data_IF_549335101482
#
_entry.id   IF_549335101482
#
_cell.length_a   1.000
_cell.length_b   1.000
_cell.length_c   1.000
_cell.angle_alpha   90.00
_cell.angle_beta   90.00
_cell.angle_gamma   90.00
#
_symmetry.space_group_name_H-M   'P 1'
#
loop_
_entity.id
_entity.type
_entity.pdbx_description
1 polymer ?
#
# COMPACT_ATOMS: atom_id res chain seq x y z
N UNK A 1 17.06 34.24 6.83
CA UNK A 1 17.41 32.97 5.80
C UNK A 1 16.38 32.07 5.91
N UNK A 2 15.05 32.23 5.27
CA UNK A 2 14.15 31.20 5.33
C UNK A 2 13.99 30.19 4.39
N UNK A 3 13.48 29.11 4.28
CA UNK A 3 12.81 27.66 3.48
C UNK A 3 13.18 27.65 2.82
N UNK A 4 13.92 25.94 3.30
CA UNK A 4 14.15 25.05 1.90
C UNK A 4 13.33 23.54 2.33
N UNK A 5 12.64 23.88 3.61
CA UNK A 5 12.02 22.47 4.33
C UNK A 5 10.55 22.53 4.33
N UNK A 6 10.09 23.50 3.66
CA UNK A 6 8.74 23.79 4.06
C UNK A 6 7.65 23.27 3.12
N UNK A 7 7.79 23.04 1.91
CA UNK A 7 6.52 22.90 0.66
C UNK A 7 5.25 21.98 1.27
N UNK A 8 6.14 21.25 2.15
CA UNK A 8 4.95 20.24 2.43
C UNK A 8 5.47 19.89 3.93
N UNK A 9 4.82 20.35 5.19
CA UNK A 9 5.21 20.16 6.41
C UNK A 9 4.91 18.53 6.67
N UNK A 10 4.42 18.20 8.04
CA UNK A 10 4.18 16.62 8.29
C UNK A 10 2.97 15.95 7.35
N UNK A 11 3.43 14.83 7.24
CA UNK A 11 2.14 14.22 6.21
C UNK A 11 1.53 12.99 6.96
N UNK A 12 0.00 12.97 7.45
CA UNK A 12 -0.07 11.63 7.59
C UNK A 12 -0.82 11.46 6.76
N UNK A 13 -0.71 9.89 5.92
CA UNK A 13 -1.59 9.54 4.89
C UNK A 13 -2.38 7.99 5.29
N UNK A 14 -3.17 8.30 5.33
CA UNK A 14 -4.46 7.04 5.80
C UNK A 14 -4.92 6.56 4.09
N UNK A 15 -4.52 5.11 4.11
CA UNK A 15 -5.02 4.45 3.21
C UNK A 15 -5.42 3.20 3.70
N UNK A 16 -6.71 2.42 2.32
CA UNK A 16 -7.67 1.62 2.49
C UNK A 16 -6.99 0.04 2.73
N UNK A 17 -5.76 0.34 2.11
CA UNK A 17 -4.82 -1.07 2.42
C UNK A 17 -3.14 -1.33 2.80
N UNK A 18 -3.09 -2.40 3.06
CA UNK A 18 -1.45 -2.00 2.71
C UNK A 18 -0.61 -1.50 2.06
N UNK A 19 -1.04 -2.24 0.88
CA UNK A 19 -0.21 -1.65 -0.32
C UNK A 19 -0.53 -0.01 -0.75
N UNK A 20 -1.34 0.52 -0.40
CA UNK A 20 -1.70 2.03 -0.60
C UNK A 20 -0.75 2.39 0.30
N UNK A 21 -0.82 2.39 1.58
CA UNK A 21 -0.21 3.08 2.48
C UNK A 21 1.23 2.42 1.97
N UNK A 22 1.91 1.59 1.89
CA UNK A 22 3.06 1.37 1.28
C UNK A 22 3.85 2.45 -0.15
N UNK A 23 3.16 1.84 -1.04
CA UNK A 23 3.38 2.87 -2.40
C UNK A 23 3.68 3.94 -2.17
N UNK A 24 2.63 4.66 -1.24
CA UNK A 24 2.74 6.37 -0.59
C UNK A 24 3.78 6.86 -0.16
N UNK A 25 3.69 6.12 1.22
CA UNK A 25 5.15 5.87 2.21
C UNK A 25 6.63 6.02 1.64
N UNK A 26 6.43 5.10 0.20
CA UNK A 26 8.06 5.06 -0.44
C UNK A 26 8.35 6.04 -1.01
N UNK A 27 6.91 6.60 -1.62
CA UNK A 27 7.35 7.83 -2.54
C UNK A 27 7.67 8.89 -2.04
N UNK A 28 7.48 9.42 -0.79
CA UNK A 28 7.65 10.30 0.20
C UNK A 28 8.94 10.65 0.57
N UNK A 29 9.59 8.87 1.20
CA UNK A 29 11.04 8.30 1.76
C UNK A 29 11.93 8.10 0.55
N UNK A 30 11.59 7.97 -0.63
CA UNK A 30 12.47 8.27 -1.96
C UNK A 30 12.54 9.98 -2.08
N UNK A 31 12.01 10.53 -1.26
CA UNK A 31 12.42 12.32 -1.51
C UNK A 31 13.03 12.42 -0.30
N UNK A 32 13.46 11.55 0.53
CA UNK A 32 14.35 12.15 2.01
C UNK A 32 13.62 12.11 3.34
N UNK A 33 12.31 12.05 3.17
CA UNK A 33 11.33 11.93 4.23
C UNK A 33 11.33 10.91 5.14
N UNK A 34 11.55 11.12 6.13
CA UNK A 34 11.60 9.90 7.36
C UNK A 34 9.77 9.41 7.55
N UNK A 35 9.61 8.25 6.66
CA UNK A 35 8.59 7.77 6.74
C UNK A 35 8.13 6.77 7.60
N UNK A 36 7.28 6.14 7.90
CA UNK A 36 6.57 5.08 8.75
C UNK A 36 5.20 4.18 8.47
N UNK A 37 4.92 3.26 8.35
CA UNK A 37 3.51 2.47 8.20
C UNK A 37 3.19 1.56 9.07
N UNK A 38 2.16 2.08 9.61
CA UNK A 38 1.27 2.07 10.93
C UNK A 38 0.24 0.55 10.36
N UNK A 39 0.48 -0.07 10.99
CA UNK A 39 -1.14 -1.61 10.90
C UNK A 39 -2.24 -0.67 11.87
N UNK A 40 -1.73 -0.04 12.97
CA UNK A 40 -2.45 0.76 14.47
C UNK A 40 -2.45 1.78 14.33
N UNK A 41 -3.42 2.23 14.17
CA UNK A 41 -3.39 4.07 14.48
C UNK A 41 -2.96 4.38 15.83
N UNK A 42 -2.92 3.78 16.85
CA UNK A 42 -2.83 4.01 18.67
C UNK A 42 -1.32 3.84 18.98
N UNK A 43 0.04 3.42 17.59
CA UNK A 43 1.02 3.00 16.83
C UNK A 43 1.88 4.29 16.77
N UNK A 44 1.15 5.49 16.16
CA UNK A 44 1.44 6.71 15.68
C UNK A 44 1.75 7.68 16.53
N UNK A 45 2.81 7.85 16.69
CA UNK A 45 3.97 9.15 17.92
C UNK A 45 4.85 9.48 17.33
N UNK A 46 4.88 10.88 17.58
CA UNK A 46 5.70 12.46 17.20
C UNK A 46 6.87 11.98 17.43
N UNK A 47 7.61 10.89 16.71
CA UNK A 47 9.19 11.03 17.23
C UNK A 47 10.07 12.00 16.67
N UNK A 48 9.64 12.64 16.00
CA UNK A 48 10.61 13.70 14.87
C UNK A 48 9.93 13.18 13.38
N UNK A 49 9.05 12.01 13.07
CA UNK A 49 8.93 11.02 11.82
C UNK A 49 8.63 12.70 10.91
N UNK A 50 8.53 12.42 9.52
CA UNK A 50 8.33 13.67 8.27
C UNK A 50 6.76 12.89 7.86
N UNK A 51 6.44 11.57 7.89
CA UNK A 51 5.41 11.10 7.07
C UNK A 51 5.33 10.33 8.23
N UNK A 52 3.81 9.84 8.15
CA UNK A 52 2.81 8.79 9.06
C UNK A 52 2.06 8.19 8.00
N UNK A 53 1.90 6.93 7.38
CA UNK A 53 1.19 6.44 6.94
C UNK A 53 0.36 5.18 7.70
N UNK A 54 -0.76 5.10 7.35
CA UNK A 54 -1.70 4.21 8.66
C UNK A 54 -2.88 3.39 7.33
N UNK A 55 -2.42 1.91 7.02
CA UNK A 55 -3.14 0.96 6.76
C UNK A 55 -4.20 0.72 7.41
N UNK A 56 -5.47 1.01 6.79
CA UNK A 56 -6.67 0.49 7.09
C UNK A 56 -6.98 -0.70 5.93
N UNK A 57 -8.05 -1.61 6.47
CA UNK A 57 -8.53 -2.43 6.17
C UNK A 57 -10.18 -2.51 5.72
N UNK A 58 -10.20 -1.46 5.16
CA UNK A 58 -11.38 -0.47 4.91
C UNK A 58 -11.77 -0.77 3.66
N UNK A 59 -11.01 -1.21 2.60
CA UNK A 59 -11.35 -1.41 1.18
C UNK A 59 -13.32 -1.81 0.68
N UNK A 60 -13.24 -3.22 1.56
CA UNK A 60 -14.35 -3.77 1.22
C UNK A 60 -15.54 -3.73 3.06
N UNK A 61 -14.97 -3.01 3.74
CA UNK A 61 -15.52 -2.34 4.45
C UNK A 61 -16.65 -1.66 4.72
N UNK A 62 -17.74 -1.83 3.65
CA UNK A 62 -19.00 -0.92 3.71
C UNK A 62 -19.55 -0.05 4.57
N UNK A 63 -19.57 -1.13 5.98
CA UNK A 63 -20.31 -0.61 7.57
C UNK A 63 -19.62 0.31 8.10
N UNK A 64 -18.48 0.33 8.04
CA UNK A 64 -17.92 0.53 9.46
C UNK A 64 -16.80 1.57 8.36
N UNK A 65 -16.58 1.86 7.12
CA UNK A 65 -15.28 2.26 6.60
C UNK A 65 -15.19 3.90 6.85
N UNK A 66 -16.41 4.96 7.14
CA UNK A 66 -16.42 6.59 7.55
C UNK A 66 -15.80 6.48 8.93
N UNK A 67 -16.31 5.55 9.82
CA UNK A 67 -16.35 5.79 11.49
C UNK A 67 -14.80 5.08 11.62
N UNK A 68 -14.27 4.38 10.90
CA UNK A 68 -12.63 3.82 11.33
C UNK A 68 -11.95 4.88 10.53
N UNK A 69 -12.37 5.68 9.60
CA UNK A 69 -10.80 6.42 8.89
C UNK A 69 -10.94 7.57 9.73
N UNK A 70 -12.81 7.53 10.38
CA UNK A 70 -12.65 9.25 11.29
C UNK A 70 -11.58 9.24 12.70
N UNK A 71 -11.91 8.13 12.95
CA UNK A 71 -11.44 7.18 14.01
C UNK A 71 -9.89 7.32 14.49
N UNK A 72 -9.41 7.08 12.76
CA UNK A 72 -7.71 6.59 12.64
C UNK A 72 -7.63 8.21 12.79
N UNK A 73 -7.84 9.65 11.75
CA UNK A 73 -7.42 10.43 11.75
C UNK A 73 -7.55 11.06 13.45
N UNK A 74 -8.25 10.73 14.15
CA UNK A 74 -8.64 11.81 15.12
C UNK A 74 -7.60 10.75 16.72
N UNK A 75 -7.40 9.23 16.39
CA UNK A 75 -6.25 8.61 17.03
C UNK A 75 -4.84 9.29 16.76
N UNK A 76 -4.64 9.92 15.27
CA UNK A 76 -3.18 10.27 14.87
C UNK A 76 -2.97 11.71 15.29
N UNK A 77 -3.95 12.46 16.22
CA UNK A 77 -3.76 13.80 16.01
C UNK A 77 -2.22 14.44 16.66
N UNK A 78 -2.00 13.25 17.39
CA UNK A 78 -0.49 13.09 18.47
C UNK A 78 0.79 13.46 17.34
N UNK A 79 0.73 13.23 16.25
CA UNK A 79 1.51 13.26 15.36
C UNK A 79 1.54 14.88 14.21
N UNK A 80 0.93 15.66 14.72
CA UNK A 80 0.78 17.20 14.41
C UNK A 80 1.07 16.86 13.20
N UNK A 81 -0.10 16.64 11.97
CA UNK A 81 0.75 16.58 10.63
C UNK A 81 -0.39 17.67 10.25
N UNK A 82 0.79 18.95 9.15
CA UNK A 82 0.08 19.85 8.35
C UNK A 82 -0.91 19.60 7.71
N UNK A 83 -0.40 18.33 7.13
CA UNK A 83 -1.65 17.69 5.58
C UNK A 83 -1.86 16.41 6.08
N UNK A 84 -3.41 15.71 5.94
CA UNK A 84 -3.99 14.57 5.99
C UNK A 84 -3.46 14.25 4.26
N UNK A 85 -3.38 12.75 3.71
CA UNK A 85 -3.42 12.64 2.64
C UNK A 85 -4.04 11.38 2.35
N UNK A 86 -5.68 11.06 1.98
CA UNK A 86 -6.50 9.98 1.53
C UNK A 86 -6.25 8.94 0.41
N UNK A 87 -5.33 8.58 0.85
CA UNK A 87 -5.21 7.24 -0.16
C UNK A 87 -5.80 5.90 -0.59
N UNK A 88 -6.64 6.46 -1.77
CA UNK A 88 -7.71 5.26 -2.46
C UNK A 88 -7.15 4.27 -3.54
N UNK A 89 -7.69 3.46 -3.92
CA UNK A 89 -7.21 2.77 -4.93
C UNK A 89 -7.56 3.60 -5.98
N UNK A 90 -7.09 3.51 -7.42
CA UNK A 90 -6.69 4.29 -8.76
C UNK A 90 -7.90 4.26 -9.80
N UNK A 91 -8.35 2.80 -9.35
CA UNK A 91 -9.68 2.48 -9.91
C UNK A 91 -10.74 2.59 -9.28
N UNK A 92 -11.38 2.71 -8.22
CA UNK A 92 -11.98 3.78 -7.10
C UNK A 92 -13.00 2.38 -6.66
N UNK A 93 -11.89 1.39 -6.28
CA UNK A 93 -12.55 -0.14 -5.84
C UNK A 93 -12.96 0.32 -4.51
N UNK A 94 -14.14 0.20 -3.87
CA UNK A 94 -14.22 0.00 -2.72
C UNK A 94 -14.96 1.30 -1.94
N UNK A 95 -14.83 1.44 -0.63
CA UNK A 95 -15.43 2.30 0.02
C UNK A 95 -14.69 4.02 0.25
N UNK A 96 -14.29 4.36 -0.86
CA UNK A 96 -12.98 5.68 -0.93
C UNK A 96 -14.28 6.47 -0.73
N UNK A 97 -15.44 7.14 -1.13
CA UNK A 97 -16.69 7.64 -0.47
C UNK A 97 -16.95 7.96 0.67
N UNK A 98 -16.98 6.94 1.47
CA UNK A 98 -17.04 6.68 3.03
C UNK A 98 -15.93 7.20 3.38
N UNK A 99 -15.08 6.83 3.18
CA UNK A 99 -13.38 7.31 3.68
C UNK A 99 -13.02 8.74 3.40
N UNK A 100 -13.34 9.21 2.39
CA UNK A 100 -13.77 10.92 2.25
C UNK A 100 -14.55 11.70 3.10
N UNK A 101 -15.64 11.09 3.54
CA UNK A 101 -16.70 11.43 4.61
C UNK A 101 -16.06 11.41 6.00
N UNK A 102 -15.69 10.40 6.51
CA UNK A 102 -14.68 9.81 7.17
C UNK A 102 -13.48 11.15 7.71
N UNK A 103 -13.08 11.10 6.90
CA UNK A 103 -11.80 11.82 7.01
C UNK A 103 -12.11 13.69 7.03
N UNK A 104 -12.82 14.37 6.21
CA UNK A 104 -13.79 15.36 5.66
C UNK A 104 -14.45 15.71 7.55
N UNK A 105 -15.73 14.66 7.88
CA UNK A 105 -15.46 14.83 9.63
C UNK A 105 -14.70 14.99 10.42
N UNK A 106 -13.55 14.26 10.52
CA UNK A 106 -12.43 14.61 11.46
C UNK A 106 -11.92 15.71 11.13
N UNK A 107 -11.54 16.31 9.72
CA UNK A 107 -10.74 17.11 9.83
C UNK A 107 -11.24 18.67 10.08
N UNK A 108 -12.78 18.25 9.63
CA UNK A 108 -13.82 19.49 10.58
C UNK A 108 -13.75 19.91 12.08
N UNK A 109 -13.09 19.24 12.61
CA UNK A 109 -12.99 19.72 13.73
C UNK A 109 -11.77 20.70 14.18
N UNK A 110 -11.08 20.90 13.19
CA UNK A 110 -9.86 21.66 13.26
C UNK A 110 -10.08 23.13 12.22
N UNK A 111 -10.23 22.28 11.15
CA UNK A 111 -10.58 23.29 9.57
C UNK A 111 -11.83 23.42 9.46
N UNK A 112 -12.91 24.00 9.70
CA UNK A 112 -14.16 24.21 9.38
C UNK A 112 -14.54 24.21 8.01
N UNK A 113 -13.31 24.52 7.30
CA UNK A 113 -13.95 24.65 5.59
C UNK A 113 -13.11 23.96 4.73
N UNK A 114 -12.47 22.47 5.40
CA UNK A 114 -12.22 21.80 4.59
C UNK A 114 -12.06 21.26 3.48
N UNK A 115 -11.55 21.16 2.59
CA UNK A 115 -12.40 20.72 1.25
C UNK A 115 -11.32 19.15 0.35
N UNK A 116 -12.48 18.16 0.17
CA UNK A 116 -11.94 17.14 -0.28
C UNK A 116 -11.34 17.47 -2.00
N UNK A 117 -10.06 17.18 -2.27
CA UNK A 117 -9.73 17.37 -3.66
C UNK A 117 -9.20 16.11 -4.18
N UNK A 118 -10.30 15.23 -4.78
CA UNK A 118 -10.27 14.08 -5.27
C UNK A 118 -10.27 13.81 -6.87
N UNK A 119 -8.84 13.41 -7.04
CA UNK A 119 -8.37 12.95 -8.08
C UNK A 119 -7.04 11.53 -7.91
N UNK A 120 -8.07 10.18 -8.41
CA UNK A 120 -7.58 9.25 -8.14
C UNK A 120 -6.24 8.58 -9.84
N UNK A 121 -6.05 9.49 -10.51
CA UNK A 121 -5.50 9.41 -11.85
C UNK A 121 -4.25 8.69 -11.23
N UNK A 122 -3.27 8.05 -12.32
CA UNK A 122 -1.80 7.55 -11.85
C UNK A 122 -1.71 7.15 -13.61
N UNK A 123 -1.31 8.30 -14.66
CA UNK A 123 -1.14 7.91 -16.07
C UNK A 123 -0.02 7.08 -16.19
N UNK A 124 1.23 7.28 -15.55
CA UNK A 124 1.88 6.16 -15.97
C UNK A 124 1.66 4.66 -15.80
N UNK A 125 0.53 4.32 -15.13
CA UNK A 125 -0.08 3.31 -14.99
C UNK A 125 -1.41 3.12 -15.23
N UNK A 126 -1.24 3.75 -17.12
CA UNK A 126 -3.20 3.75 -17.69
C UNK A 126 -4.18 4.76 -17.14
N UNK A 127 -3.71 4.81 -15.57
CA UNK A 127 -5.30 5.47 -15.15
C UNK A 127 -5.63 6.57 -15.37
N UNK A 128 -6.46 7.38 -16.15
CA UNK A 128 -6.88 8.73 -16.51
C UNK A 128 -8.32 9.43 -15.79
N UNK A 129 -8.76 10.45 -15.40
CA UNK A 129 -9.88 10.88 -15.27
C UNK A 129 -9.80 12.11 -16.42
N UNK A 130 -11.31 11.72 -17.45
CA UNK A 130 -11.51 12.52 -18.24
C UNK A 130 -13.34 12.63 -18.55
N UNK A 131 -13.62 13.96 -18.23
CA UNK A 131 -14.67 14.19 -18.49
C UNK A 131 -15.75 13.54 -17.16
N UNK A 132 -15.07 13.58 -15.76
CA UNK A 132 -15.77 12.40 -14.81
C UNK A 132 -15.68 11.18 -14.96
N UNK A 133 -14.80 10.68 -16.06
CA UNK A 133 -14.65 9.40 -15.55
C UNK A 133 -13.29 8.96 -15.68
N UNK A 134 -13.36 7.31 -14.75
CA UNK A 134 -12.30 6.32 -14.50
C UNK A 134 -11.95 5.78 -15.26
N UNK A 135 -10.68 6.08 -16.14
CA UNK A 135 -10.14 5.29 -17.54
C UNK A 135 -9.43 4.19 -16.91
N UNK A 136 -9.53 3.08 -17.14
CA UNK A 136 -8.06 2.32 -17.65
C UNK A 136 -7.63 1.91 -18.95
N UNK A 137 -6.14 2.33 -19.40
CA UNK A 137 -6.08 1.88 -20.52
C UNK A 137 -7.08 2.55 -21.85
N UNK A 138 -7.82 3.90 -21.38
CA UNK A 138 -8.99 3.94 -22.40
C UNK A 138 -9.86 3.86 -22.05
N UNK A 139 -10.40 2.87 -21.28
CA UNK A 139 -11.95 1.83 -21.10
C UNK A 139 -11.62 1.70 -19.96
N UNK A 140 -13.17 2.44 -19.71
CA UNK A 140 -14.29 2.65 -18.71
C UNK A 140 -14.20 1.88 -17.58
N UNK A 141 -14.19 2.24 -16.79
CA UNK A 141 -13.03 1.02 -15.52
C UNK A 141 -14.19 0.05 -14.99
N UNK A 142 -15.71 0.36 -15.03
CA UNK A 142 -16.39 -0.79 -15.61
C UNK A 142 -16.76 -1.84 -15.92
N UNK A 143 -16.15 -1.43 -17.49
CA UNK A 143 -15.94 -2.39 -18.37
C UNK A 143 -14.71 -3.20 -18.05
N UNK A 144 -13.35 -3.02 -17.03
CA UNK A 144 -12.39 -3.52 -17.05
C UNK A 144 -12.20 -4.70 -16.17
N UNK A 145 -11.19 -5.07 -15.46
CA UNK A 145 -10.83 -6.08 -14.49
C UNK A 145 -11.85 -5.86 -12.99
N UNK A 146 -11.73 -4.52 -13.09
CA UNK A 146 -11.79 -3.78 -11.68
C UNK A 146 -13.41 -3.67 -11.56
N UNK A 147 -14.03 -3.29 -12.66
CA UNK A 147 -15.81 -3.73 -12.87
C UNK A 147 -16.10 -4.75 -12.36
N UNK A 148 -14.89 -6.24 -12.46
CA UNK A 148 -16.06 -7.54 -12.64
C UNK A 148 -14.63 -8.10 -11.30
N UNK A 149 -13.98 -7.24 -10.33
CA UNK A 149 -13.08 -7.55 -8.84
C UNK A 149 -15.36 -8.26 -8.28
N UNK A 150 -14.48 -9.35 -7.69
CA UNK A 150 -15.37 -9.95 -6.79
C UNK A 150 -15.54 -9.68 -5.10
N UNK A 151 -14.73 -8.90 -4.81
CA UNK A 151 -14.78 -8.16 -3.64
C UNK A 151 -15.69 -7.02 -3.83
N UNK A 152 -15.21 -5.75 -4.28
CA UNK A 152 -15.44 -4.35 -4.63
C UNK A 152 -15.41 -4.02 -6.35
N UNK A 153 -16.41 -4.86 -6.62
CA UNK A 153 -16.81 -4.45 -7.74
C UNK A 153 -16.77 -2.85 -8.07
N UNK A 154 -16.34 -2.01 -9.15
CA UNK A 154 -16.67 -0.85 -9.52
C UNK A 154 -17.94 -1.08 -10.84
N UNK A 155 -18.71 -0.33 -10.58
CA UNK A 155 -20.24 -0.53 -11.30
C UNK A 155 -20.47 0.71 -11.94
N UNK A 156 -19.41 1.84 -12.18
CA UNK A 156 -19.39 2.70 -13.19
C UNK A 156 -18.57 3.46 -12.93
N UNK A 157 -18.23 4.45 -13.89
CA UNK A 157 -16.88 4.86 -14.71
C UNK A 157 -16.86 6.26 -13.81
N UNK A 158 -18.43 6.73 -13.93
CA UNK A 158 -18.70 8.28 -14.04
C UNK A 158 -18.62 8.83 -11.82
N UNK A 159 -17.48 9.39 -12.16
CA UNK A 159 -16.78 10.23 -10.85
C UNK A 159 -17.83 10.41 -9.65
N UNK A 160 -19.09 10.85 -10.36
CA UNK A 160 -20.29 11.83 -9.72
C UNK A 160 -21.23 10.61 -8.68
N UNK A 161 -21.15 9.52 -9.36
CA UNK A 161 -21.87 8.32 -8.78
C UNK A 161 -21.06 7.60 -7.81
N UNK A 162 -19.94 7.63 -7.77
CA UNK A 162 -18.64 7.27 -7.23
C UNK A 162 -18.35 7.98 -5.99
N UNK A 163 -18.94 9.14 -6.09
CA UNK A 163 -18.48 10.01 -4.73
C UNK A 163 -19.92 11.33 -4.86
N UNK A 164 -20.92 10.89 -4.30
CA UNK A 164 -21.70 11.55 -4.43
C UNK A 164 -22.15 12.99 -3.66
N UNK A 165 -22.40 13.85 -4.06
CA UNK A 165 -22.24 14.99 -4.09
C UNK A 165 -20.82 16.23 -4.53
N UNK A 166 -19.98 15.52 -4.69
CA UNK A 166 -19.01 16.08 -5.00
C UNK A 166 -19.21 16.73 -6.96
N UNK A 167 -18.74 18.38 -6.53
CA UNK A 167 -18.43 19.12 -7.74
C UNK A 167 -17.14 18.94 -8.70
N UNK A 168 -17.61 18.45 -9.57
CA UNK A 168 -16.57 18.28 -11.06
C UNK A 168 -15.72 19.79 -11.48
N UNK A 169 -14.63 19.90 -11.10
CA UNK A 169 -13.20 20.54 -12.08
C UNK A 169 -12.75 20.17 -13.35
N UNK A 170 -13.22 20.11 -14.19
CA UNK A 170 -12.85 19.70 -16.21
C UNK A 170 -11.59 20.14 -15.32
N UNK A 171 -10.55 19.21 -16.66
CA UNK A 171 -8.84 19.68 -16.27
C UNK A 171 -8.76 21.07 -16.82
N UNK A 172 -7.67 20.93 -15.64
CA UNK A 172 -7.25 22.14 -15.18
C UNK A 172 -6.47 23.19 -15.84
N UNK A 173 -6.35 24.57 -16.40
CA UNK A 173 -5.42 25.39 -16.63
C UNK A 173 -4.55 25.57 -15.79
N UNK A 174 -4.95 25.44 -14.87
CA UNK A 174 -3.90 26.17 -13.99
C UNK A 174 -3.96 25.69 -12.53
N UNK A 175 -3.36 25.84 -11.51
CA UNK A 175 -3.55 25.50 -9.60
C UNK A 175 -4.56 26.96 -9.66
N UNK A 176 -4.10 27.83 -9.57
CA UNK A 176 -5.43 29.11 -9.34
C UNK A 176 -6.60 28.71 -9.68
N UNK A 177 -6.97 28.48 -10.63
CA UNK A 177 -8.28 27.98 -11.25
C UNK A 177 -8.45 27.07 -10.23
N UNK A 178 -7.91 25.94 -9.69
CA UNK A 178 -8.44 24.79 -9.13
C UNK A 178 -8.81 25.14 -7.75
N UNK A 179 -7.82 26.30 -7.15
CA UNK A 179 -8.33 26.14 -5.74
C UNK A 179 -8.92 27.49 -6.04
N UNK A 180 -9.84 28.60 -6.67
CA UNK A 180 -10.72 29.49 -6.89
C UNK A 180 -11.98 28.39 -6.95
N UNK A 181 -12.25 27.65 -8.09
CA UNK A 181 -12.79 26.41 -8.11
C UNK A 181 -13.77 25.86 -7.03
N UNK A 182 -12.43 25.19 -6.17
CA UNK A 182 -12.87 23.94 -5.28
C UNK A 182 -13.41 25.08 -3.93
N UNK A 183 -13.06 26.28 -3.55
CA UNK A 183 -13.65 27.34 -2.66
C UNK A 183 -14.69 28.03 -3.07
N UNK A 184 -14.98 28.11 -4.53
CA UNK A 184 -16.52 28.80 -4.89
C UNK A 184 -17.88 27.27 -5.02
N UNK A 185 -17.34 26.02 -5.24
CA UNK A 185 -17.87 24.83 -5.39
C UNK A 185 -19.40 24.81 -4.31
N UNK A 186 -19.39 25.27 -3.58
CA UNK A 186 -20.60 25.41 -2.58
C UNK A 186 -20.21 23.69 -1.62
N UNK A 187 -20.04 22.99 -1.99
CA UNK A 187 -19.25 21.61 -1.67
C UNK A 187 -17.98 21.29 -1.07
N UNK A 188 -17.68 20.20 0.30
CA UNK A 188 -16.60 20.04 0.34
C UNK A 188 -15.70 19.17 -0.20
N UNK A 189 -16.69 18.68 -1.53
CA UNK A 189 -15.51 17.06 -2.24
C UNK A 189 -15.63 18.29 -3.38
N UNK A 190 -14.63 18.10 -4.19
CA UNK A 190 -14.48 18.39 -5.97
C UNK A 190 -13.78 17.20 -6.30
N UNK A 191 -14.01 16.66 -7.31
CA UNK A 191 -13.47 16.03 -8.45
C UNK A 191 -12.54 16.53 -9.37
N UNK A 192 -11.32 16.38 -9.70
CA UNK A 192 -10.55 17.14 -10.44
C UNK A 192 -10.04 16.08 -11.75
N UNK A 193 -10.40 16.35 -12.85
CA UNK A 193 -9.54 15.48 -14.06
C UNK A 193 -8.20 15.42 -14.16
N UNK A 194 -7.75 14.21 -14.44
CA UNK A 194 -6.11 14.42 -14.82
C UNK A 194 -5.88 13.36 -15.94
N UNK A 195 -5.43 13.81 -17.38
CA UNK A 195 -5.11 13.07 -17.79
C UNK A 195 -3.58 12.38 -18.10
N UNK A 196 -2.74 13.55 -18.06
CA UNK A 196 -0.98 12.96 -17.98
C UNK A 196 -0.74 13.95 -16.34
N UNK A 197 0.87 13.56 -16.37
CA UNK A 197 1.29 14.07 -15.39
C UNK A 197 1.33 15.66 -14.76
N UNK A 198 1.54 16.16 -15.92
CA UNK A 198 1.45 17.83 -15.48
C UNK A 198 0.02 18.31 -15.50
N UNK A 199 -1.14 17.75 -15.29
CA UNK A 199 -2.40 18.07 -14.95
C UNK A 199 -2.43 17.41 -13.66
N UNK A 200 -1.71 16.61 -12.99
CA UNK A 200 -1.52 16.39 -11.62
C UNK A 200 -0.60 17.27 -10.89
N UNK A 201 0.57 17.23 -11.64
CA UNK A 201 1.48 18.52 -11.24
C UNK A 201 0.58 19.89 -10.39
N UNK A 202 -0.22 20.05 -11.23
CA UNK A 202 -1.37 21.51 -10.96
C UNK A 202 -2.17 21.09 -10.07
N UNK A 203 -2.71 19.98 -10.15
CA UNK A 203 -3.31 19.76 -8.81
C UNK A 203 -2.77 19.50 -7.54
N UNK A 204 -1.71 19.09 -7.90
CA UNK A 204 -0.42 19.15 -5.90
C UNK A 204 -0.05 20.56 -6.09
N UNK A 205 -0.09 21.60 -6.91
CA UNK A 205 0.71 22.63 -6.82
C UNK A 205 -0.94 23.16 -5.84
N UNK A 206 -1.75 23.03 -6.98
CA UNK A 206 -3.03 23.59 -5.99
C UNK A 206 -3.54 23.21 -4.48
N UNK A 207 -3.06 21.75 -4.23
CA UNK A 207 -2.95 21.74 -2.94
C UNK A 207 -2.28 22.01 -1.87
N UNK A 208 -0.94 22.27 -2.44
CA UNK A 208 0.10 23.01 -1.68
C UNK A 208 -0.42 24.61 -1.23
N UNK A 209 -0.99 25.45 -2.07
CA UNK A 209 -1.52 26.77 -2.46
C UNK A 209 -3.11 26.63 -1.29
N UNK A 210 -3.52 25.58 -1.58
CA UNK A 210 -4.96 25.80 -0.32
C UNK A 210 -4.76 25.04 0.86
N UNK A 211 -3.44 24.91 0.99
CA UNK A 211 -2.90 24.51 2.74
C UNK A 211 -3.69 23.98 3.14
N UNK A 212 -4.11 24.07 4.48
CA UNK A 212 -4.18 22.97 5.71
C UNK A 212 -6.16 22.64 5.23
N UNK A 213 -6.57 23.57 4.51
CA UNK A 213 -7.70 23.46 3.77
C UNK A 213 -8.04 22.29 3.14
N UNK A 214 -7.26 21.60 1.98
CA UNK A 214 -7.23 20.58 1.01
C UNK A 214 -6.78 19.55 2.01
N UNK A 215 -7.84 18.18 1.78
CA UNK A 215 -7.56 16.87 1.80
C UNK A 215 -7.66 16.06 0.45
N UNK A 216 -5.94 15.91 0.05
CA UNK A 216 -5.61 15.27 -1.04
C UNK A 216 -6.37 13.52 -0.66
N UNK A 217 -6.95 13.72 -2.23
CA UNK A 217 -7.58 12.14 -2.57
C UNK A 217 -7.55 11.98 -3.48
N UNK A 218 -6.14 10.44 -3.41
CA UNK A 218 -5.85 10.19 -5.00
C UNK A 218 -5.20 8.39 -4.48
N UNK A 219 -4.19 8.05 -5.32
CA UNK A 219 -3.53 7.01 -5.57
C UNK A 219 -2.32 7.19 -5.74
N UNK A 220 -1.54 6.65 -6.21
CA UNK A 220 0.49 6.66 -6.24
C UNK A 220 0.49 7.78 -7.01
N UNK A 221 -0.07 8.15 -8.09
CA UNK A 221 -0.19 9.06 -9.62
C UNK A 221 -0.15 10.47 -8.97
N UNK A 222 -0.93 11.16 -7.77
CA UNK A 222 -1.23 12.20 -7.48
C UNK A 222 -0.11 12.23 -5.61
N UNK A 223 0.31 11.40 -5.06
CA UNK A 223 1.12 11.43 -3.94
C UNK A 223 2.79 11.53 -4.95
N UNK A 224 2.89 11.15 -5.99
CA UNK A 224 3.89 11.13 -6.81
C UNK A 224 4.29 12.45 -7.28
N UNK A 225 3.30 13.39 -7.88
CA UNK A 225 2.72 14.71 -7.94
C UNK A 225 3.54 15.75 -7.03
N UNK A 226 2.70 15.63 -5.50
CA UNK A 226 2.98 16.31 -4.31
C UNK A 226 4.26 15.78 -3.80
N UNK A 227 4.99 14.67 -3.95
CA UNK A 227 6.24 14.20 -3.57
C UNK A 227 7.16 15.16 -4.73
N UNK A 228 7.11 15.44 -6.07
CA UNK A 228 7.65 16.03 -7.10
C UNK A 228 7.97 17.37 -6.44
N UNK A 229 7.11 18.23 -5.63
CA UNK A 229 6.83 19.43 -5.18
C UNK A 229 8.24 19.60 -4.17
N UNK A 230 8.35 18.26 -3.45
CA UNK A 230 10.01 18.04 -2.17
C UNK A 230 11.21 18.73 -3.17
N UNK A 231 11.75 19.59 -2.51
CA UNK A 231 13.21 19.98 -3.47
C UNK A 231 13.56 18.91 -2.80
N UNK A 232 14.50 18.42 -4.20
CA UNK A 232 15.32 16.80 -3.86
C UNK A 232 16.88 17.91 -3.17
N UNK A 233 16.48 16.75 -1.48
CA UNK A 233 17.60 17.05 -0.92
C UNK A 233 18.67 16.30 -1.39
N UNK A 234 20.28 17.04 -0.65
CA UNK A 234 21.22 16.27 -0.86
C UNK A 234 20.89 14.78 -1.42
N UNK A 235 21.33 14.30 -2.20
CA UNK A 235 21.05 12.46 -2.75
C UNK A 235 20.75 11.76 -1.12
N UNK A 236 19.84 11.48 -0.38
CA UNK A 236 19.45 10.46 0.74
C UNK A 236 19.80 8.94 -0.51
N UNK A 237 21.13 9.14 -0.44
CA UNK A 237 21.63 7.18 -1.11
C UNK A 237 20.47 6.50 -0.06
N UNK A 238 19.46 5.68 -1.24
CA UNK A 238 19.20 4.87 0.00
C UNK A 238 20.41 3.60 -0.02
N UNK A 239 21.04 3.70 1.34
CA UNK A 239 21.88 2.98 1.76
C UNK A 239 21.17 2.05 2.38
N UNK A 240 20.63 0.64 1.91
CA UNK A 240 20.24 -0.36 2.73
C UNK A 240 21.36 -1.62 2.80
N UNK A 241 21.63 -1.87 3.77
CA UNK A 241 23.09 -2.22 3.87
C UNK A 241 22.60 -4.15 3.57
N UNK A 242 23.36 -4.85 2.78
CA UNK A 242 23.40 -5.75 2.80
C UNK A 242 22.85 -7.21 4.06
N UNK A 243 21.75 -7.66 3.35
CA UNK A 243 21.28 -8.86 4.64
C UNK A 243 22.48 -9.86 4.63
N UNK A 244 23.23 -8.96 5.29
CA UNK A 244 24.63 -10.49 5.65
C UNK A 244 24.14 -11.28 6.89
N UNK A 245 24.45 -12.60 6.58
CA UNK A 245 24.60 -13.69 7.51
C UNK A 245 24.13 -14.73 6.81
N UNK A 246 24.49 -15.91 8.02
CA UNK A 246 24.03 -17.60 7.71
C UNK A 246 22.71 -17.82 7.58
N UNK A 247 21.77 -16.72 8.10
CA UNK A 247 20.02 -16.73 8.02
C UNK A 247 19.75 -17.04 6.99
N UNK A 248 18.65 -17.66 6.50
CA UNK A 248 17.93 -17.59 4.85
C UNK A 248 16.89 -16.22 5.02
N UNK A 249 16.35 -16.01 3.70
CA UNK A 249 15.38 -14.85 3.56
C UNK A 249 13.85 -15.79 3.54
N UNK A 250 13.21 -15.25 4.40
CA UNK A 250 11.76 -15.90 4.32
C UNK A 250 10.89 -15.34 3.28
N UNK A 251 10.64 -15.86 1.88
CA UNK A 251 9.05 -15.09 1.09
C UNK A 251 8.12 -16.41 1.49
N UNK A 252 6.80 -15.13 1.92
CA UNK A 252 5.81 -15.84 1.91
C UNK A 252 4.80 -14.95 0.60
N UNK A 253 4.36 -15.57 0.04
CA UNK A 253 3.25 -15.20 -1.55
C UNK A 253 2.51 -15.57 -1.21
N UNK A 254 1.55 -14.91 -0.46
CA UNK A 254 -0.08 -15.62 -0.48
C UNK A 254 -1.07 -15.01 -1.68
N UNK A 255 -0.41 -14.48 -2.74
CA UNK A 255 -1.05 -13.88 -3.63
C UNK A 255 -1.45 -15.40 -4.81
N UNK A 256 -2.45 -15.61 -5.28
CA UNK A 256 -2.59 -16.57 -6.56
C UNK A 256 -2.73 -15.73 -7.67
N UNK A 257 -2.17 -14.25 -7.81
CA UNK A 257 -2.64 -13.69 -8.70
C UNK A 257 -1.48 -14.47 -10.07
N UNK A 258 -1.70 -14.32 -11.10
CA UNK A 258 -0.94 -14.99 -12.16
C UNK A 258 0.55 -14.16 -12.53
N UNK A 259 0.53 -12.80 -12.34
CA UNK A 259 2.04 -12.32 -11.94
C UNK A 259 2.82 -12.55 -10.98
N UNK A 260 2.11 -12.87 -9.99
CA UNK A 260 2.98 -13.47 -8.57
C UNK A 260 3.41 -14.51 -8.77
N UNK A 261 2.75 -15.71 -9.29
CA UNK A 261 2.73 -17.21 -9.46
C UNK A 261 4.30 -17.43 -10.72
N UNK A 262 4.01 -16.37 -11.57
CA UNK A 262 5.35 -16.20 -12.29
C UNK A 262 6.62 -16.18 -11.90
N UNK A 263 6.22 -15.11 -11.24
CA UNK A 263 7.38 -14.58 -10.23
C UNK A 263 8.34 -15.48 -9.59
N UNK A 264 7.01 -16.53 -8.83
CA UNK A 264 7.72 -17.48 -8.16
C UNK A 264 8.34 -18.59 -9.18
N UNK A 265 7.40 -19.48 -10.20
CA UNK A 265 8.46 -20.21 -10.92
C UNK A 265 9.66 -19.79 -11.63
N UNK A 266 9.66 -18.56 -11.70
CA UNK A 266 10.62 -17.94 -12.49
C UNK A 266 11.48 -17.93 -11.54
N UNK A 267 11.87 -17.32 -10.02
CA UNK A 267 12.32 -17.65 -8.90
C UNK A 267 13.10 -19.23 -8.63
N UNK A 268 12.27 -20.34 -8.97
CA UNK A 268 12.77 -20.86 -8.47
C UNK A 268 13.93 -21.88 -9.69
N UNK A 269 13.58 -21.75 -10.91
CA UNK A 269 14.74 -21.77 -11.92
C UNK A 269 15.51 -21.18 -11.95
N UNK A 270 16.68 -20.68 -10.75
CA UNK A 270 17.72 -19.94 -10.97
C UNK A 270 18.47 -20.53 -9.85
N UNK A 271 19.95 -20.38 -9.72
CA UNK A 271 20.61 -20.64 -9.20
C UNK A 271 20.16 -20.49 -7.63
N UNK A 272 19.99 -19.62 -7.28
CA UNK A 272 19.78 -18.92 -6.06
C UNK A 272 18.37 -19.79 -5.70
N UNK A 273 17.44 -19.65 -6.51
CA UNK A 273 15.84 -20.55 -5.94
C UNK A 273 15.44 -21.82 -5.79
N UNK A 274 16.37 -22.52 -6.67
CA UNK A 274 16.47 -24.35 -6.72
C UNK A 274 16.59 -24.79 -5.83
N UNK A 275 17.31 -24.04 -5.22
CA UNK A 275 18.28 -25.14 -4.24
C UNK A 275 17.49 -24.72 -2.79
N UNK A 276 15.69 -23.68 -2.82
CA UNK A 276 15.57 -23.41 -1.74
C UNK A 276 14.50 -24.13 -1.09
N UNK A 277 13.88 -23.96 0.15
CA UNK A 277 13.13 -24.97 0.46
C UNK A 277 11.69 -24.18 -0.31
N UNK A 278 10.68 -25.13 -0.71
CA UNK A 278 9.31 -24.47 -0.72
C UNK A 278 7.89 -25.35 -0.03
N UNK A 279 7.24 -24.83 0.92
CA UNK A 279 5.96 -25.34 1.14
C UNK A 279 5.02 -24.53 0.21
N UNK A 280 4.16 -25.68 -0.10
CA UNK A 280 2.73 -24.93 -0.97
C UNK A 280 1.80 -26.23 -0.69
N UNK A 281 1.31 -25.84 0.35
CA UNK A 281 0.17 -26.97 1.00
C UNK A 281 -1.38 -26.32 0.23
N UNK A 282 -2.08 -27.68 0.03
CA UNK A 282 -3.36 -27.45 -1.36
C UNK A 282 -4.26 -26.85 -0.49
N UNK A 283 -4.96 -26.00 -1.11
CA UNK A 283 -6.15 -25.08 -0.37
C UNK A 283 -6.76 -26.01 0.81
N UNK A 284 -7.43 -26.89 0.85
CA UNK A 284 -7.98 -27.40 0.73
C UNK A 284 -7.68 -27.99 2.63
N UNK A 285 -6.24 -28.08 2.79
CA UNK A 285 -5.64 -28.62 3.83
C UNK A 285 -5.33 -26.68 4.69
N UNK A 286 -5.34 -25.71 3.94
CA UNK A 286 -5.70 -24.00 4.72
C UNK A 286 -6.84 -23.80 5.16
N UNK A 287 -7.81 -24.27 4.69
CA UNK A 287 -9.10 -24.03 5.04
C UNK A 287 -9.93 -24.78 6.23
N UNK A 288 -9.56 -25.69 6.60
CA UNK A 288 -9.58 -26.67 7.74
C UNK A 288 -8.81 -25.83 8.77
N UNK A 289 -8.88 -25.18 9.93
CA UNK A 289 -7.79 -24.69 11.19
C UNK A 289 -7.73 -26.21 11.51
N UNK A 290 -7.71 -27.26 11.57
CA UNK A 290 -7.63 -28.78 12.61
C UNK A 290 -6.52 -29.41 11.50
N UNK A 291 -6.20 -28.56 10.14
CA UNK A 291 -4.74 -29.37 10.14
C UNK A 291 -3.80 -28.11 10.27
N UNK A 292 -3.88 -27.12 10.49
CA UNK A 292 -2.68 -25.91 11.18
C UNK A 292 -1.60 -26.82 11.67
N UNK A 293 -2.06 -27.36 12.80
CA UNK A 293 -0.75 -27.92 13.40
C UNK A 293 0.15 -29.24 12.89
N UNK A 294 -0.64 -30.02 11.71
CA UNK A 294 -0.18 -31.39 11.22
C UNK A 294 0.78 -30.20 9.81
N UNK A 295 0.69 -29.24 9.43
CA UNK A 295 1.43 -28.26 8.22
C UNK A 295 2.18 -27.37 8.96
N UNK A 296 2.15 -27.07 10.48
CA UNK A 296 3.18 -26.55 11.21
C UNK A 296 4.03 -27.24 11.68
N UNK A 297 4.41 -28.93 11.80
CA UNK A 297 5.18 -29.11 12.25
C UNK A 297 5.73 -30.10 10.67
N UNK A 298 5.26 -30.05 9.65
CA UNK A 298 5.66 -30.47 8.55
C UNK A 298 6.54 -29.35 7.72
N UNK A 299 6.43 -27.79 7.78
CA UNK A 299 6.98 -26.48 7.79
C UNK A 299 8.25 -26.65 8.76
N UNK A 300 8.21 -27.19 9.90
CA UNK A 300 8.72 -27.26 11.00
C UNK A 300 10.26 -28.22 10.50
N UNK A 301 9.90 -28.99 9.81
CA UNK A 301 10.83 -30.56 9.24
C UNK A 301 11.50 -29.99 8.01
N UNK A 302 10.76 -29.26 6.88
CA UNK A 302 11.08 -28.54 6.17
C UNK A 302 12.17 -27.31 6.44
N UNK A 303 12.07 -26.63 7.30
CA UNK A 303 12.58 -25.36 7.36
C UNK A 303 14.29 -26.00 8.69
N UNK A 304 13.78 -26.88 9.12
CA UNK A 304 14.92 -27.41 9.79
C UNK A 304 16.17 -28.47 9.08
N UNK A 305 15.29 -28.22 8.24
CA UNK A 305 16.34 -29.47 7.04
C UNK A 305 17.47 -28.83 6.20
N UNK A 306 16.96 -27.16 6.28
CA UNK A 306 17.81 -26.15 5.41
C UNK A 306 18.34 -25.30 6.16
N UNK A 307 19.48 -24.97 5.60
CA UNK A 307 20.31 -23.71 5.53
C UNK A 307 19.85 -22.44 4.02
N UNK A 308 18.94 -22.69 3.31
CA UNK A 308 18.54 -21.75 2.09
C UNK A 308 17.50 -21.27 2.32
N UNK A 309 17.55 -20.17 1.39
CA UNK A 309 15.73 -19.74 1.56
C UNK A 309 14.62 -20.44 1.76
N UNK A 310 13.42 -19.94 2.30
CA UNK A 310 12.45 -20.28 2.48
C UNK A 310 11.22 -19.53 1.81
N UNK A 311 10.61 -20.55 0.97
CA UNK A 311 9.58 -19.92 -0.05
C UNK A 311 7.69 -20.72 0.75
N UNK A 312 7.31 -19.66 1.49
CA UNK A 312 5.59 -20.04 1.99
C UNK A 312 4.53 -19.94 0.65
N UNK A 313 4.43 -20.43 -0.24
CA UNK A 313 3.12 -20.03 -1.35
C UNK A 313 2.15 -20.31 -0.91
N UNK A 314 0.89 -19.60 -1.65
CA UNK A 314 -0.10 -20.35 -1.43
C UNK A 314 -0.39 -21.09 -3.03
N UNK A 315 -1.06 -22.18 -2.73
CA UNK A 315 -0.89 -23.25 -4.10
C UNK A 315 -2.24 -22.53 -5.23
N UNK A 316 -1.93 -21.99 -6.26
CA UNK A 316 -2.67 -22.21 -7.55
C UNK A 316 -4.03 -22.93 -7.89
N UNK A 317 -4.15 -23.81 -7.25
CA UNK A 317 -4.83 -25.00 -7.36
C UNK A 317 -6.39 -24.97 -7.14
N UNK A 318 -7.81 -25.12 -7.49
CA UNK A 318 -8.75 -25.17 -7.35
C UNK A 318 -9.29 -26.15 -6.69
N UNK A 319 -9.97 -25.42 -5.95
CA UNK A 319 -10.92 -26.53 -5.20
C UNK A 319 -12.09 -26.79 -5.75
N UNK A 320 -12.54 -27.92 -5.94
CA UNK A 320 -13.79 -28.81 -6.27
C UNK A 320 -14.94 -27.87 -6.22
N UNK A 321 -15.24 -27.29 -5.20
CA UNK A 321 -16.46 -26.40 -5.17
C UNK A 321 -16.16 -24.92 -5.68
N UNK A 322 -15.17 -24.89 -6.17
CA UNK A 322 -15.08 -23.50 -6.85
C UNK A 322 -14.41 -22.79 -5.90
N UNK A 323 -13.98 -20.92 -5.71
CA UNK A 323 -13.64 -20.19 -4.88
C UNK A 323 -14.45 -19.74 -3.73
N UNK A 324 -14.39 -20.12 -2.59
CA UNK A 324 -15.22 -20.11 -1.31
C UNK A 324 -14.60 -18.68 -1.55
N UNK A 325 -15.92 -17.65 -1.71
CA UNK A 325 -15.87 -16.32 -1.59
C UNK A 325 -15.65 -15.83 -0.04
N UNK A 326 -14.65 -15.74 0.90
CA UNK A 326 -14.38 -16.16 2.36
C UNK A 326 -12.96 -16.26 2.57
N UNK A 327 -13.02 -17.75 1.96
CA UNK A 327 -11.74 -18.25 2.56
C UNK A 327 -10.38 -17.91 2.08
N UNK A 328 -10.31 -16.52 0.99
CA UNK A 328 -9.25 -16.13 0.69
C UNK A 328 -8.90 -15.13 1.60
N UNK A 329 -9.11 -14.86 2.60
CA UNK A 329 -8.68 -14.07 3.85
C UNK A 329 -8.09 -15.52 4.86
N UNK A 330 -8.69 -16.39 4.75
CA UNK A 330 -8.65 -17.33 5.69
C UNK A 330 -7.15 -18.32 5.44
N UNK A 331 -7.40 -18.22 4.04
CA UNK A 331 -6.01 -18.85 2.99
C UNK A 331 -4.49 -17.93 3.67
N UNK A 332 -4.88 -16.43 3.69
CA UNK A 332 -3.65 -15.67 3.77
C UNK A 332 -3.33 -15.44 5.43
N UNK A 333 -4.40 -15.52 5.96
CA UNK A 333 -4.15 -15.76 7.89
C UNK A 333 -3.74 -17.36 8.23
N UNK A 334 -3.39 -18.42 7.58
CA UNK A 334 -3.30 -19.55 7.66
C UNK A 334 -1.83 -19.67 7.52
N UNK A 335 -1.41 -19.33 6.18
CA UNK A 335 0.01 -18.86 5.73
C UNK A 335 0.60 -17.63 6.22
N UNK A 336 0.17 -17.46 6.62
CA UNK A 336 0.80 -16.22 7.62
C UNK A 336 1.31 -16.98 9.43
N UNK A 337 0.20 -17.61 9.41
CA UNK A 337 0.28 -18.15 10.68
C UNK A 337 1.85 -19.37 10.69
N UNK A 338 1.38 -20.13 9.54
CA UNK A 338 2.48 -20.58 9.39
C UNK A 338 3.88 -19.74 9.18
N UNK A 339 3.88 -19.09 8.32
CA UNK A 339 5.14 -18.05 8.49
C UNK A 339 5.95 -17.79 9.86
N UNK A 340 4.64 -17.03 10.32
CA UNK A 340 5.03 -17.23 12.31
C UNK A 340 6.09 -18.34 12.88
N UNK A 341 4.93 -19.46 12.76
CA UNK A 341 5.47 -20.96 13.35
C UNK A 341 6.85 -21.39 12.89
N UNK A 342 7.66 -20.93 11.94
CA UNK A 342 9.16 -20.83 11.40
C UNK A 342 9.77 -20.24 12.06
N UNK A 343 9.63 -19.15 12.62
CA UNK A 343 10.49 -18.18 13.39
C UNK A 343 10.69 -18.98 14.88
N UNK A 344 10.23 -20.20 14.92
CA UNK A 344 10.40 -20.94 16.54
C UNK A 344 10.95 -21.62 15.79
N UNK A 345 11.42 -22.30 14.51
CA UNK A 345 12.75 -23.45 14.21
C UNK A 345 13.83 -22.45 14.00
N UNK A 346 14.06 -21.30 13.42
CA UNK A 346 15.41 -20.80 13.67
C UNK A 346 14.93 -19.00 13.05
N UNK A 347 15.83 -18.12 13.40
CA UNK A 347 15.70 -16.46 12.66
C UNK A 347 16.07 -16.44 11.41
N UNK A 348 14.92 -16.05 10.64
CA UNK A 348 15.83 -15.21 9.37
C UNK A 348 16.15 -13.86 8.96
N UNK A 349 16.70 -13.61 8.10
CA UNK A 349 17.15 -12.17 7.89
C UNK A 349 16.60 -11.45 7.16
N UNK A 350 15.83 -11.70 6.42
CA UNK A 350 14.48 -10.58 6.41
C UNK A 350 13.04 -11.27 5.59
N UNK A 351 12.15 -10.84 5.52
CA UNK A 351 11.06 -11.03 4.95
C UNK A 351 10.13 -10.77 3.52
N UNK A 352 9.90 -11.16 2.87
CA UNK A 352 9.60 -10.85 1.47
C UNK A 352 7.79 -11.02 1.47
N UNK A 353 7.19 -10.10 1.40
CA UNK A 353 5.37 -10.27 1.94
C UNK A 353 4.34 -9.85 0.34
N UNK A 354 4.29 -11.10 -0.29
CA UNK A 354 4.02 -10.97 -1.04
C UNK A 354 2.29 -10.86 -0.95
N UNK A 355 1.67 -9.72 -1.22
CA UNK A 355 -0.04 -9.74 -1.87
C UNK A 355 0.12 -8.86 -0.42
N UNK A 356 -1.21 -8.05 -0.28
CA UNK A 356 -1.66 -7.02 1.18
C UNK A 356 -2.07 -7.70 1.88
N UNK A 357 -2.81 -8.38 1.64
CA UNK A 357 -3.91 -9.13 3.05
C UNK A 357 -2.90 -10.33 3.31
N UNK A 358 -1.98 -10.85 3.18
CA UNK A 358 -1.07 -11.22 3.32
C UNK A 358 0.22 -11.11 4.20
N UNK A 359 0.75 -9.62 3.57
CA UNK A 359 1.64 -8.88 4.18
C UNK A 359 0.81 -8.59 5.67
N UNK A 360 -0.02 -8.27 5.37
CA UNK A 360 -0.48 -7.71 6.86
C UNK A 360 -1.00 -8.79 7.86
N UNK A 361 -1.36 -9.76 7.24
CA UNK A 361 -1.73 -11.03 8.41
C UNK A 361 -0.62 -11.52 8.70
N UNK A 362 1.08 -11.70 8.34
CA UNK A 362 1.85 -12.27 9.10
C UNK A 362 2.39 -10.95 9.81
N UNK A 363 2.36 -9.76 9.60
CA UNK A 363 2.99 -8.91 10.81
C UNK A 363 2.36 -8.33 11.73
N UNK A 364 0.28 -8.75 11.69
CA UNK A 364 -0.16 -9.11 12.73
C UNK A 364 -0.27 -10.18 13.74
N UNK A 365 0.17 -11.42 13.18
CA UNK A 365 1.13 -12.56 13.90
C UNK A 365 2.37 -12.69 14.80
N UNK A 366 3.68 -11.58 14.02
CA UNK A 366 4.44 -10.98 14.43
C UNK A 366 4.82 -9.73 15.60
N UNK A 367 3.16 -9.48 15.88
CA UNK A 367 2.61 -8.23 16.67
C UNK A 367 3.49 -6.64 16.10
N UNK A 368 4.10 -7.32 15.07
CA UNK A 368 4.77 -5.73 14.54
C UNK A 368 3.37 -4.81 13.83
N UNK A 369 3.41 -3.76 14.66
CA UNK A 369 2.47 -2.90 14.27
C UNK A 369 3.16 -1.22 13.26
N UNK A 370 4.46 -1.37 13.33
CA UNK A 370 4.68 0.31 12.32
C UNK A 370 5.98 -1.02 11.87
N UNK A 371 6.63 0.06 10.70
CA UNK A 371 7.32 -0.11 9.60
C UNK A 371 8.18 0.80 9.55
N UNK A 372 9.71 0.95 9.47
CA UNK A 372 10.29 2.38 9.52
C UNK A 372 11.26 2.10 7.80
N UNK A 373 10.04 2.61 6.95
CA UNK A 373 10.24 3.08 5.43
C UNK A 373 12.01 3.43 5.32
N UNK A 374 12.52 2.64 4.04
CA UNK A 374 13.84 2.64 3.93
C UNK A 374 14.30 3.07 2.83
N UNK A 375 13.16 2.69 1.96
CA UNK A 375 13.56 3.11 0.34
C UNK A 375 12.53 2.20 -0.49
N UNK A 376 12.63 1.95 -1.51
CA UNK A 376 12.42 0.67 -2.39
C UNK A 376 13.45 -0.23 -3.50
N UNK A 377 13.02 -1.30 -3.59
CA UNK A 377 13.66 -2.07 -4.24
C UNK A 377 13.80 -2.10 -5.47
N UNK A 378 12.19 -1.50 -5.83
CA UNK A 378 11.62 -1.51 -7.24
C UNK A 378 10.82 -0.30 -7.02
N UNK A 379 10.36 0.26 -7.87
CA UNK A 379 8.81 0.74 -8.24
C UNK A 379 7.76 0.00 -7.59
N UNK A 380 6.89 0.16 -6.48
CA UNK A 380 6.13 -0.56 -5.90
C UNK A 380 5.95 -1.77 -4.94
N UNK A 381 7.66 -1.67 -4.99
CA UNK A 381 8.55 -2.47 -4.08
C UNK A 381 9.09 -1.91 -2.97
N UNK A 382 8.35 -1.49 -1.70
CA UNK A 382 9.02 -1.12 -0.16
C UNK A 382 9.62 -1.88 -0.04
N UNK A 383 10.78 -1.49 0.83
CA UNK A 383 11.67 -1.63 1.79
C UNK A 383 11.85 -0.94 2.72
N UNK A 384 11.58 -1.80 4.26
CA UNK A 384 11.87 -1.29 5.33
C UNK A 384 12.24 -2.05 6.76
N UNK A 385 12.26 -1.67 7.80
CA UNK A 385 12.05 -2.49 9.38
C UNK A 385 11.36 -2.59 9.72
N UNK A 386 11.04 -3.71 10.36
CA UNK A 386 9.89 -4.31 11.26
C UNK A 386 10.42 -2.97 12.54
N UNK A 387 9.31 -2.33 13.03
CA UNK A 387 10.25 -1.31 14.01
C UNK A 387 9.71 -1.94 15.57
N UNK A 388 9.18 -3.23 15.89
CA UNK A 388 8.21 -3.77 16.98
C UNK A 388 7.86 -4.96 16.63
N UNK A 389 7.64 -5.51 17.81
CA UNK A 389 6.85 -7.08 17.84
C UNK A 389 8.12 -7.90 17.79
N UNK A 390 7.69 -9.19 17.37
CA UNK A 390 8.85 -10.58 17.87
C UNK A 390 9.90 -10.27 16.72
N UNK A 391 9.49 -9.88 15.59
CA UNK A 391 10.42 -9.90 14.33
C UNK A 391 11.35 -8.21 14.26
N UNK A 392 11.13 -7.38 15.47
CA UNK A 392 11.79 -6.00 15.60
C UNK A 392 13.40 -5.93 14.95
N UNK A 393 13.53 -5.17 14.33
CA UNK A 393 14.61 -5.07 13.54
C UNK A 393 15.29 -6.07 12.14
N UNK A 394 14.15 -6.67 12.15
CA UNK A 394 14.29 -7.67 10.78
C UNK A 394 13.67 -6.58 9.60
N UNK A 395 14.65 -6.56 8.32
CA UNK A 395 14.07 -5.97 7.58
C UNK A 395 12.82 -6.93 6.54
N UNK A 396 12.03 -6.05 5.81
CA UNK A 396 10.63 -6.75 4.97
C UNK A 396 10.65 -5.67 4.20
N UNK A 397 10.29 -6.74 2.69
CA UNK A 397 10.20 -5.76 1.71
C UNK A 397 8.01 -6.32 1.67
N UNK A 398 7.64 -5.55 1.23
CA UNK A 398 5.85 -6.14 0.78
C UNK A 398 5.88 -5.75 -0.66
N UNK A 399 5.00 -6.01 -1.52
CA UNK A 399 4.56 -6.40 -2.95
C UNK A 399 2.81 -6.47 -3.43
N UNK A 400 2.24 -5.74 -4.01
CA UNK A 400 1.17 -6.25 -4.56
C UNK A 400 1.16 -7.56 -4.75
N UNK A 401 0.29 -8.21 -5.38
CA UNK A 401 -0.01 -9.75 -5.65
C UNK A 401 0.33 -9.66 -7.37
N UNK A 402 -0.40 -8.19 -7.68
CA UNK A 402 -0.60 -8.12 -9.57
C UNK A 402 0.79 -7.28 -9.99
N UNK A 403 1.77 -7.08 -9.11
CA UNK A 403 2.73 -6.10 -9.62
C UNK A 403 3.25 -6.57 -10.03
N UNK A 404 4.24 -5.77 -10.70
CA UNK A 404 5.47 -6.29 -11.97
C UNK A 404 6.19 -7.55 -12.82
N UNK A 405 7.00 -7.63 -12.89
CA UNK A 405 7.06 -8.62 -14.27
C UNK A 405 7.61 -9.72 -13.79
N UNK A 406 8.26 -10.49 -14.69
CA UNK A 406 8.44 -12.11 -14.13
C UNK A 406 9.61 -12.21 -13.70
N UNK A 407 10.95 -11.32 -14.10
CA UNK A 407 12.55 -10.94 -13.08
C UNK A 407 11.98 -10.43 -11.67
N UNK A 408 10.66 -9.44 -11.35
CA UNK A 408 11.06 -8.83 -10.08
C UNK A 408 11.64 -9.47 -9.19
N UNK A 409 10.84 -10.77 -8.76
CA UNK A 409 11.01 -11.46 -7.76
C UNK A 409 12.81 -11.94 -7.45
N UNK A 410 13.35 -12.17 -8.24
CA UNK A 410 14.48 -12.68 -8.66
C UNK A 410 15.42 -10.93 -8.06
N UNK A 411 15.16 -10.38 -8.60
CA UNK A 411 15.43 -8.62 -8.60
C UNK A 411 15.73 -8.77 -6.79
N UNK A 412 14.28 -8.74 -6.56
CA UNK A 412 14.35 -8.52 -5.03
C UNK A 412 15.46 -9.29 -3.91
N UNK A 413 15.33 -10.82 -4.49
CA UNK A 413 16.03 -11.68 -3.81
C UNK A 413 17.77 -11.34 -3.86
N UNK A 414 18.09 -10.86 -4.90
CA UNK A 414 19.51 -10.53 -5.14
C UNK A 414 20.02 -8.93 -5.03
N UNK A 415 18.98 -8.03 -4.33
CA UNK A 415 19.15 -6.93 -4.45
C UNK A 415 19.17 -7.01 -2.42
N UNK A 416 18.33 -7.86 -2.01
CA UNK A 416 18.07 -8.08 -0.32
C UNK A 416 20.17 -8.52 -0.09
N UNK A 417 20.27 -9.32 -1.03
CA UNK A 417 21.83 -10.02 -0.55
C UNK A 417 22.73 -9.08 -0.73
N UNK A 418 23.04 -8.57 -2.01
CA UNK A 418 23.99 -7.61 -2.03
C UNK A 418 23.81 -6.25 -1.40
N UNK A 419 23.03 -5.67 -0.80
CA UNK A 419 22.33 -4.42 -0.57
C UNK A 419 22.00 -3.77 -1.20
N UNK A 420 21.33 -2.39 -1.07
CA UNK A 420 21.54 -1.08 -2.22
C UNK A 420 22.05 0.16 -1.35
N UNK A 421 22.79 0.36 -2.55
CA UNK A 421 23.50 1.83 -2.90
C UNK A 421 23.65 2.39 -4.18
N UNK A 422 22.49 3.57 -4.04
CA UNK A 422 22.49 4.31 -5.23
C UNK A 422 23.34 5.62 -5.07
#
# INVERSE_FOLDING_TARGET
>A
MSSNATVLGKLLIIADDLTGANDTAVTFASRGRRSTIHLDAQAVRDHGGDVAAVALDTRANWGGAADITRQTVDACASFNATMLYLKVDSTMRGTAALQIRGALTAQKQSQSHAIAVVCPAFPAMGRTIENCQVLVDGIPVNDTASGKDRIAPVKTADMRELVPGAVAIPTPTSAADIVSAAQSAGTDTVIVDARNDGDLGQIAQAIVEGGEQFIPVGSAGLANALAALIPAGPEHEQSFPPVRGNKPLLAVVTSIHEASQRQVSRWLSTPQGGPSAVFSPHPEQLINPDNLPYLSKQLEGLVGATDRDVLIRANPALLENGPVSGALSTLADSLAELAYTCLDVRPFSAFILIGGDGARAVLSHLQATTINVSGALAEGVPLGTIADGQAAGTPVVTKSGGFGGPELLVEIFARLQKGIHS
#
